data_IF_435603367327
#
_entry.id   IF_435603367327
#
_cell.length_a   1.000
_cell.length_b   1.000
_cell.length_c   1.000
_cell.angle_alpha   90.00
_cell.angle_beta   90.00
_cell.angle_gamma   90.00
#
_symmetry.space_group_name_H-M   'P 1'
#
loop_
_entity.id
_entity.type
_entity.pdbx_description
1 polymer ?
#
# COMPACT_ATOMS: atom_id res chain seq x y z
N UNK A 1 -28.57 11.05 -20.79
CA UNK A 1 -28.25 10.28 -20.16
C UNK A 1 -27.93 10.57 -18.45
N UNK A 2 -27.98 9.95 -17.47
CA UNK A 2 -27.77 9.97 -16.06
C UNK A 2 -26.54 10.31 -15.90
N UNK A 3 -25.83 10.91 -15.24
CA UNK A 3 -24.33 11.40 -14.81
C UNK A 3 -24.05 10.23 -14.01
N UNK A 4 -24.39 9.46 -13.19
CA UNK A 4 -23.88 8.33 -12.77
C UNK A 4 -24.22 7.25 -13.67
N UNK A 5 -24.50 7.03 -14.79
CA UNK A 5 -24.46 5.66 -16.21
C UNK A 5 -23.13 6.64 -16.91
N UNK A 6 -23.19 7.93 -16.99
CA UNK A 6 -21.57 8.27 -17.84
C UNK A 6 -20.38 7.87 -17.20
N UNK A 7 -20.69 8.10 -15.57
CA UNK A 7 -19.38 8.13 -14.94
C UNK A 7 -19.04 6.64 -15.09
N UNK A 8 -19.86 5.70 -14.78
CA UNK A 8 -19.89 4.25 -14.91
C UNK A 8 -19.51 3.77 -16.44
N UNK A 9 -19.32 4.36 -17.51
CA UNK A 9 -18.78 3.82 -18.68
C UNK A 9 -17.30 4.82 -18.98
N UNK A 10 -16.99 5.23 -18.06
CA UNK A 10 -15.65 6.17 -17.95
C UNK A 10 -14.74 5.85 -16.95
N UNK A 11 -14.85 5.04 -15.76
CA UNK A 11 -14.00 4.40 -14.56
C UNK A 11 -14.93 3.81 -13.91
N UNK A 12 -13.54 3.02 -13.13
CA UNK A 12 -14.33 1.24 -12.46
C UNK A 12 -14.48 1.64 -11.11
N UNK A 13 -14.80 3.62 -10.61
CA UNK A 13 -14.61 3.73 -9.51
C UNK A 13 -15.67 4.57 -9.23
N UNK A 14 -16.79 4.40 -10.50
CA UNK A 14 -17.91 5.83 -10.33
C UNK A 14 -18.37 6.43 -9.22
N UNK A 15 -19.09 5.35 -8.31
CA UNK A 15 -19.38 5.37 -6.64
C UNK A 15 -18.25 6.76 -6.26
N UNK A 16 -17.37 6.31 -6.14
CA UNK A 16 -16.33 6.79 -5.32
C UNK A 16 -15.81 8.30 -6.06
N UNK A 17 -15.52 8.41 -7.61
CA UNK A 17 -15.83 9.59 -8.46
C UNK A 17 -16.72 10.57 -7.60
N UNK A 18 -18.28 10.12 -8.11
CA UNK A 18 -18.94 11.05 -7.91
C UNK A 18 -19.61 11.52 -6.51
N UNK A 19 -19.07 10.97 -5.65
CA UNK A 19 -18.25 11.50 -4.44
C UNK A 19 -18.13 12.55 -4.17
N UNK A 20 -16.37 12.17 -4.35
CA UNK A 20 -15.61 13.17 -4.58
C UNK A 20 -15.57 14.23 -5.44
N UNK A 21 -16.26 14.36 -6.51
CA UNK A 21 -16.94 15.04 -6.97
C UNK A 21 -17.86 16.24 -6.56
N UNK A 22 -18.93 15.41 -5.57
CA UNK A 22 -19.77 16.65 -5.11
C UNK A 22 -18.75 17.30 -3.87
N UNK A 23 -18.04 16.51 -3.40
CA UNK A 23 -17.44 17.58 -2.62
C UNK A 23 -16.61 18.92 -3.31
N UNK A 24 -15.80 18.54 -4.60
CA UNK A 24 -15.08 19.25 -5.31
C UNK A 24 -16.35 19.91 -5.78
N UNK A 25 -17.45 20.01 -5.93
CA UNK A 25 -18.72 20.73 -5.92
C UNK A 25 -18.72 21.73 -4.85
N UNK A 26 -18.60 21.56 -3.63
CA UNK A 26 -18.96 22.40 -2.48
C UNK A 26 -17.67 22.84 -1.72
N UNK A 27 -16.66 22.36 -2.57
CA UNK A 27 -15.60 23.31 -2.26
C UNK A 27 -14.72 22.93 -1.12
N UNK A 28 -15.51 21.50 -0.58
CA UNK A 28 -14.68 20.96 0.45
C UNK A 28 -13.51 19.70 0.81
N UNK A 29 -12.80 20.45 1.53
CA UNK A 29 -11.49 19.49 1.60
C UNK A 29 -12.24 18.13 2.35
N UNK A 30 -11.34 16.66 1.62
CA UNK A 30 -11.92 15.62 1.70
C UNK A 30 -10.08 14.76 2.06
N UNK A 31 -10.42 13.64 3.21
CA UNK A 31 -9.29 13.18 3.06
C UNK A 31 -10.13 11.82 2.73
N UNK A 32 -8.98 11.09 1.70
CA UNK A 32 -9.34 10.06 1.02
C UNK A 32 -8.16 9.03 1.69
N UNK A 33 -8.73 7.67 2.16
CA UNK A 33 -8.27 6.44 3.16
C UNK A 33 -8.52 5.32 2.71
N UNK A 34 -6.99 4.79 2.75
CA UNK A 34 -7.08 3.53 2.52
C UNK A 34 -6.33 2.17 1.99
N UNK A 35 -6.14 0.79 2.05
CA UNK A 35 -5.09 0.30 2.27
C UNK A 35 -4.32 0.30 1.03
N UNK A 36 -2.92 -0.04 1.20
CA UNK A 36 -1.98 -0.26 0.15
C UNK A 36 -2.23 -0.93 -0.77
N UNK A 37 -2.45 -0.25 -2.21
CA UNK A 37 -2.86 -1.24 -3.47
C UNK A 37 -4.23 -1.21 -4.23
N UNK A 38 -4.92 -0.61 -3.02
CA UNK A 38 -6.66 -0.27 -3.23
C UNK A 38 -6.79 0.71 -4.44
N UNK A 39 -5.77 1.14 -4.71
CA UNK A 39 -6.16 2.56 -5.80
C UNK A 39 -6.37 3.70 -5.66
N UNK A 40 -5.73 4.21 -4.85
CA UNK A 40 -5.94 5.37 -4.21
C UNK A 40 -5.57 6.56 -5.05
N UNK A 41 -4.27 6.13 -5.51
CA UNK A 41 -3.73 7.32 -7.00
C UNK A 41 -4.18 7.29 -8.43
N UNK A 42 -4.53 5.65 -8.57
CA UNK A 42 -5.79 5.80 -9.97
C UNK A 42 -6.89 6.17 -9.74
N UNK A 43 -7.31 6.57 -8.56
CA UNK A 43 -8.57 7.39 -8.12
C UNK A 43 -8.23 8.68 -8.67
N UNK A 44 -7.80 9.42 -7.69
CA UNK A 44 -7.11 10.72 -7.39
C UNK A 44 -7.09 10.94 -8.83
N UNK A 45 -5.90 10.38 -9.73
CA UNK A 45 -5.82 10.65 -10.82
C UNK A 45 -6.86 10.76 -11.97
N UNK A 46 -8.10 9.52 -11.77
CA UNK A 46 -9.35 9.80 -12.20
C UNK A 46 -10.45 11.00 -12.31
N UNK A 47 -9.97 11.70 -11.21
CA UNK A 47 -10.35 13.18 -11.02
C UNK A 47 -10.04 14.10 -11.66
N UNK A 48 -8.67 14.43 -12.35
CA UNK A 48 -8.21 15.41 -12.81
C UNK A 48 -8.38 14.95 -14.31
N UNK A 49 -8.81 14.13 -14.70
CA UNK A 49 -8.92 13.34 -16.14
C UNK A 49 -10.30 14.34 -16.83
N UNK A 50 -10.23 15.21 -18.21
CA UNK A 50 -10.83 16.04 -18.41
C UNK A 50 -12.12 15.37 -19.09
N UNK A 51 -11.95 14.23 -19.61
CA UNK A 51 -13.44 13.08 -20.11
C UNK A 51 -14.65 13.11 -19.25
N UNK A 52 -13.98 12.70 -17.31
CA UNK A 52 -14.51 12.92 -16.32
C UNK A 52 -14.91 14.10 -15.38
N UNK A 53 -14.89 15.31 -16.18
CA UNK A 53 -14.31 16.51 -15.40
C UNK A 53 -15.87 16.40 -16.31
N UNK A 54 -15.92 16.74 -17.68
CA UNK A 54 -16.52 16.98 -18.25
C UNK A 54 -18.06 15.81 -18.42
N UNK A 55 -17.92 15.35 -17.91
CA UNK A 55 -19.02 13.84 -17.82
C UNK A 55 -20.10 14.15 -16.55
N UNK A 56 -19.26 15.06 -15.43
CA UNK A 56 -19.89 15.56 -14.35
C UNK A 56 -19.95 16.65 -14.53
N UNK A 57 -19.73 17.94 -14.78
CA UNK A 57 -20.37 19.32 -14.84
C UNK A 57 -20.76 19.83 -16.01
N UNK A 58 -20.69 19.17 -17.04
CA UNK A 58 -21.40 19.81 -18.56
C UNK A 58 -20.54 21.10 -18.80
N UNK A 59 -21.44 21.91 -19.44
CA UNK A 59 -20.68 23.10 -19.40
C UNK A 59 -20.15 23.84 -17.94
N UNK A 60 -20.32 23.63 -16.66
CA UNK A 60 -19.69 24.30 -16.05
C UNK A 60 -18.26 22.98 -15.42
N UNK A 61 -17.71 22.57 -16.41
CA UNK A 61 -16.27 22.01 -16.19
C UNK A 61 -15.18 22.71 -16.34
N UNK A 62 -15.10 23.67 -17.20
CA UNK A 62 -14.33 24.88 -17.37
C UNK A 62 -13.96 25.22 -16.04
N UNK A 63 -14.65 25.84 -15.32
CA UNK A 63 -14.43 26.30 -14.01
C UNK A 63 -14.08 25.15 -12.48
N UNK A 64 -13.73 23.98 -12.99
CA UNK A 64 -13.36 22.79 -12.13
C UNK A 64 -12.14 22.67 -12.53
N UNK A 65 -11.01 22.92 -11.65
CA UNK A 65 -9.44 22.92 -11.69
C UNK A 65 -9.35 21.24 -10.85
N UNK A 66 -9.10 20.53 -10.54
CA UNK A 66 -8.60 19.13 -10.20
C UNK A 66 -7.38 19.17 -10.43
N UNK A 67 -6.72 19.58 -9.49
CA UNK A 67 -5.16 19.25 -9.89
C UNK A 67 -4.44 17.97 -9.30
N UNK A 68 -4.07 17.33 -10.17
CA UNK A 68 -3.47 16.08 -9.25
C UNK A 68 -1.94 16.68 -9.27
N UNK A 69 -1.63 16.07 -7.92
CA UNK A 69 -0.12 16.40 -7.16
C UNK A 69 0.41 14.90 -6.99
N UNK A 70 1.46 14.03 -7.09
CA UNK A 70 1.76 13.28 -6.65
C UNK A 70 3.23 13.64 -5.75
N UNK A 71 3.27 13.56 -4.27
CA UNK A 71 4.27 14.44 -3.07
C UNK A 71 5.66 13.40 -3.69
N UNK A 72 5.64 11.85 -4.17
CA UNK A 72 6.73 11.36 -4.43
C UNK A 72 7.82 11.47 -5.52
N UNK A 73 7.21 12.53 -6.43
CA UNK A 73 7.83 13.31 -7.12
C UNK A 73 8.26 14.82 -6.32
N UNK A 74 8.31 15.26 -5.60
CA UNK A 74 8.99 16.18 -4.75
C UNK A 74 10.43 15.93 -4.55
N UNK A 75 11.39 16.85 -5.63
CA UNK A 75 12.76 17.00 -6.00
C UNK A 75 13.44 17.10 -3.77
N UNK A 76 12.91 17.32 -3.06
CA UNK A 76 13.71 17.29 -1.78
C UNK A 76 12.49 17.33 -0.55
N UNK A 77 12.03 16.39 0.39
CA UNK A 77 10.84 16.73 1.26
C UNK A 77 11.41 17.50 2.13
N UNK A 78 11.10 18.98 1.42
CA UNK A 78 11.08 20.01 2.31
C UNK A 78 9.92 21.18 1.79
N UNK A 79 9.59 22.42 2.55
CA UNK A 79 8.72 23.11 2.07
C UNK A 79 8.69 23.90 0.38
N UNK A 80 9.88 24.22 0.07
CA UNK A 80 10.51 24.81 -0.70
C UNK A 80 10.19 23.50 -2.15
N UNK A 81 10.30 22.32 -1.56
CA UNK A 81 10.17 20.79 -2.69
C UNK A 81 9.06 20.74 -2.75
N UNK A 82 7.55 20.97 -1.74
CA UNK A 82 5.96 21.39 -1.64
C UNK A 82 6.01 22.03 -2.82
N UNK A 83 6.38 23.20 -2.50
CA UNK A 83 5.61 24.22 -3.06
C UNK A 83 6.22 24.67 -4.65
N UNK A 84 7.35 24.52 -5.42
CA UNK A 84 7.71 23.83 -6.08
C UNK A 84 6.88 23.05 -6.83
N UNK A 85 7.10 21.99 -6.69
CA UNK A 85 5.73 20.66 -7.09
C UNK A 85 4.49 21.16 -7.38
N UNK A 86 3.40 21.66 -6.40
CA UNK A 86 2.32 21.92 -6.21
C UNK A 86 2.50 23.37 -7.75
N UNK A 87 3.32 24.25 -7.67
CA UNK A 87 3.20 25.28 -8.80
C UNK A 87 3.37 24.73 -10.59
N UNK A 88 4.56 23.88 -10.21
CA UNK A 88 4.67 23.22 -11.56
C UNK A 88 3.51 22.27 -11.73
N UNK A 89 2.76 21.43 -10.96
CA UNK A 89 1.51 20.98 -11.61
C UNK A 89 0.66 22.00 -12.08
N UNK A 90 0.36 23.10 -11.35
CA UNK A 90 -0.10 24.38 -12.20
C UNK A 90 -0.07 24.68 -13.44
N UNK A 91 1.28 24.42 -13.54
CA UNK A 91 2.11 24.62 -15.18
C UNK A 91 1.63 23.86 -16.09
N UNK A 92 1.57 22.62 -15.35
CA UNK A 92 1.15 21.18 -16.32
C UNK A 92 0.00 21.34 -16.74
N UNK A 93 -1.06 21.79 -15.82
CA UNK A 93 -2.05 21.77 -16.13
C UNK A 93 -2.58 22.82 -17.31
N UNK A 94 -2.31 24.16 -16.55
CA UNK A 94 -2.14 25.31 -17.97
C UNK A 94 -1.92 24.78 -19.18
N UNK A 95 -1.06 24.31 -19.55
CA UNK A 95 -0.80 23.30 -20.73
C UNK A 95 -1.62 22.76 -21.17
N UNK A 96 -2.49 21.64 -20.74
CA UNK A 96 -3.42 20.96 -21.05
C UNK A 96 -4.64 21.36 -21.41
N UNK A 97 -5.02 22.84 -20.49
CA UNK A 97 -6.22 23.24 -20.68
C UNK A 97 -5.99 25.00 -21.35
N UNK A 98 -5.31 25.08 -22.26
CA UNK A 98 -5.13 26.17 -23.08
C UNK A 98 -6.45 27.53 -23.08
N UNK A 99 -7.35 27.14 -23.01
CA UNK A 99 -8.80 27.80 -22.18
C UNK A 99 -8.75 28.75 -21.32
N UNK A 100 -7.61 28.31 -20.31
CA UNK A 100 -8.08 28.85 -19.19
C UNK A 100 -5.99 30.20 -19.05
N UNK A 101 -5.12 29.35 -19.72
CA UNK A 101 -3.99 30.20 -19.84
C UNK A 101 -4.15 31.44 -20.28
N UNK A 102 -4.79 31.74 -20.00
CA UNK A 102 -4.01 33.52 -20.42
C UNK A 102 -2.50 34.12 -20.04
N UNK A 103 -2.24 34.87 -21.17
CA UNK A 103 -1.01 35.44 -20.55
C UNK A 103 -0.64 36.24 -19.93
N UNK A 104 -1.11 36.59 -19.09
CA UNK A 104 -1.04 37.31 -17.47
C UNK A 104 -1.09 36.07 -16.77
N UNK A 105 -1.79 35.23 -16.22
CA UNK A 105 -1.65 34.01 -15.54
C UNK A 105 -0.23 33.46 -15.67
N UNK A 106 -0.29 32.74 -16.81
CA UNK A 106 1.25 32.06 -17.34
C UNK A 106 2.53 32.90 -17.05
N UNK A 107 2.55 34.12 -17.11
CA UNK A 107 3.41 34.88 -16.45
C UNK A 107 3.46 35.43 -15.32
N UNK A 108 1.91 35.41 -14.34
CA UNK A 108 2.17 35.38 -12.80
C UNK A 108 2.33 34.10 -12.34
N UNK A 109 2.32 32.83 -12.66
CA UNK A 109 2.77 31.59 -12.34
C UNK A 109 3.76 31.13 -12.63
N UNK A 110 4.63 31.44 -14.11
CA UNK A 110 6.53 31.26 -14.37
C UNK A 110 6.82 32.25 -13.37
N UNK A 111 6.59 33.27 -13.00
CA UNK A 111 7.29 34.36 -11.99
C UNK A 111 7.17 33.90 -10.75
N UNK A 112 6.21 33.31 -9.89
CA UNK A 112 6.11 32.70 -8.90
C UNK A 112 6.97 31.11 -8.81
N UNK A 113 6.80 30.63 -9.76
CA UNK A 113 7.61 29.24 -10.10
C UNK A 113 9.76 29.59 -9.72
N UNK A 114 9.76 30.42 -10.77
CA UNK A 114 10.90 30.79 -10.60
C UNK A 114 11.60 31.45 -9.26
N UNK A 115 10.63 32.24 -8.99
CA UNK A 115 11.07 32.87 -7.07
C UNK A 115 10.65 31.82 -6.21
N UNK A 116 10.17 30.77 -6.44
CA UNK A 116 10.31 29.34 -5.32
C UNK A 116 11.46 28.80 -5.70
N UNK A 117 11.97 28.21 -7.06
CA UNK A 117 13.36 27.56 -7.41
C UNK A 117 14.66 28.16 -7.23
N UNK A 118 14.24 29.73 -7.28
CA UNK A 118 15.56 30.47 -6.92
C UNK A 118 15.40 31.77 -5.96
N UNK A 119 14.83 31.12 -5.05
CA UNK A 119 14.16 32.45 -4.25
C UNK A 119 15.79 33.03 -3.91
N UNK A 120 15.40 34.38 -3.41
CA UNK A 120 16.54 35.53 -3.36
C UNK A 120 16.36 35.54 -1.38
N UNK A 121 15.45 34.55 -0.98
CA UNK A 121 15.60 34.28 0.47
C UNK A 121 14.44 33.57 1.04
N UNK A 122 14.89 32.72 1.94
CA UNK A 122 14.02 31.85 2.76
C UNK A 122 12.39 32.08 2.85
N UNK A 123 12.35 33.43 3.23
CA UNK A 123 11.07 33.67 3.01
C UNK A 123 10.49 34.36 2.03
N UNK A 124 11.29 34.78 0.94
CA UNK A 124 10.33 34.51 -0.20
C UNK A 124 9.92 33.24 -0.74
N UNK A 125 9.79 32.19 -0.36
CA UNK A 125 9.46 31.08 -0.60
C UNK A 125 7.90 30.68 -1.02
N UNK A 126 7.52 30.69 0.95
CA UNK A 126 5.86 30.83 0.94
C UNK A 126 5.37 32.51 0.51
N UNK A 127 6.02 32.95 0.04
CA UNK A 127 5.29 34.33 -0.80
C UNK A 127 5.34 34.35 -2.02
N UNK A 128 6.25 33.91 -2.51
CA UNK A 128 6.05 33.00 -3.97
C UNK A 128 5.09 32.02 -4.31
N UNK A 129 4.72 31.03 -3.45
CA UNK A 129 3.77 29.87 -3.49
C UNK A 129 2.31 31.18 -3.67
N UNK A 130 2.39 31.52 -2.31
CA UNK A 130 0.96 32.03 -2.38
C UNK A 130 0.75 33.04 -3.34
N UNK A 131 1.57 33.52 -4.16
CA UNK A 131 1.39 34.22 -5.33
C UNK A 131 1.04 33.64 -6.19
N UNK A 132 1.37 32.73 -6.63
CA UNK A 132 1.32 31.75 -7.53
C UNK A 132 -0.25 30.61 -7.11
N UNK A 133 -0.39 30.77 -6.29
CA UNK A 133 -2.18 29.66 -5.80
C UNK A 133 -3.11 30.86 -5.81
N UNK A 134 -2.65 31.84 -5.66
CA UNK A 134 -3.35 33.33 -5.71
C UNK A 134 -4.47 33.89 -7.28
N UNK A 135 -2.99 33.80 -8.07
CA UNK A 135 -3.45 34.14 -8.99
C UNK A 135 -4.28 32.73 -10.10
N UNK A 136 -3.86 31.60 -9.62
CA UNK A 136 -4.92 30.48 -10.45
C UNK A 136 -5.91 30.56 -9.53
N UNK A 137 -6.29 30.60 -8.63
CA UNK A 137 -7.68 30.59 -7.65
C UNK A 137 -8.48 31.93 -8.04
N UNK A 138 -7.74 33.06 -8.45
CA UNK A 138 -8.73 34.39 -8.69
C UNK A 138 -8.62 34.64 -10.30
N UNK A 139 -8.24 33.76 -11.33
CA UNK A 139 -8.60 33.49 -12.71
C UNK A 139 -9.72 33.33 -12.95
N UNK A 140 -10.08 33.39 -14.19
CA UNK A 140 -11.84 32.93 -14.27
C UNK A 140 -12.27 32.55 -13.04
N UNK A 141 -12.16 32.55 -12.08
CA UNK A 141 -12.75 32.37 -11.27
C UNK A 141 -13.03 30.75 -11.03
N UNK A 142 -11.98 30.31 -11.15
CA UNK A 142 -11.71 28.50 -10.91
C UNK A 142 -12.11 28.21 -9.79
N UNK A 143 -12.91 27.09 -9.53
CA UNK A 143 -12.74 26.30 -8.26
C UNK A 143 -11.29 25.23 -8.50
N UNK A 144 -10.08 25.57 -7.79
CA UNK A 144 -8.78 24.95 -7.56
C UNK A 144 -8.72 23.56 -6.35
N UNK A 145 -8.95 22.48 -6.89
CA UNK A 145 -8.91 21.19 -5.48
C UNK A 145 -7.54 20.82 -6.11
N UNK A 146 -6.40 21.60 -5.43
CA UNK A 146 -5.27 20.03 -4.81
C UNK A 146 -5.80 18.60 -4.14
N UNK A 147 -5.47 17.64 -5.15
CA UNK A 147 -5.54 15.78 -5.07
C UNK A 147 -3.92 15.69 -4.50
N UNK A 148 -4.12 15.76 -3.17
CA UNK A 148 -2.71 15.51 -2.84
C UNK A 148 -2.29 13.96 -2.54
N UNK A 149 -1.39 13.76 -3.45
CA UNK A 149 -1.66 12.20 -3.07
C UNK A 149 -0.15 11.62 -2.75
N UNK A 150 -0.21 10.51 -2.05
CA UNK A 150 1.28 9.90 -1.34
C UNK A 150 1.31 10.93 -0.25
N UNK A 151 0.24 11.54 0.87
CA UNK A 151 0.37 13.13 1.76
C UNK A 151 0.99 12.17 2.77
N UNK A 152 1.22 11.12 3.42
CA UNK A 152 1.19 10.14 4.76
C UNK A 152 3.11 10.85 4.84
N UNK A 153 4.02 10.52 4.01
CA UNK A 153 5.17 11.04 4.43
C UNK A 153 5.87 12.72 4.60
N UNK A 154 5.18 13.61 3.36
CA UNK A 154 4.94 15.00 3.73
C UNK A 154 4.37 15.38 4.98
N UNK A 155 3.19 14.65 5.20
CA UNK A 155 2.88 15.26 6.63
C UNK A 155 3.22 14.68 8.22
N UNK A 156 4.39 13.76 8.20
CA UNK A 156 5.12 12.98 9.03
C UNK A 156 6.29 14.14 9.12
N UNK A 157 6.87 14.13 8.00
CA UNK A 157 8.71 15.07 8.19
C UNK A 157 8.50 16.28 7.68
N UNK A 158 7.28 17.34 7.42
CA UNK A 158 7.06 18.50 7.10
C UNK A 158 6.97 19.50 8.55
N UNK A 159 7.62 20.81 8.24
CA UNK A 159 7.21 21.66 9.50
C UNK A 159 5.71 22.16 9.90
N UNK A 160 5.56 21.75 10.53
CA UNK A 160 4.08 22.45 11.04
C UNK A 160 3.04 23.71 10.37
N UNK A 161 4.70 24.69 10.18
CA UNK A 161 3.95 26.18 9.50
C UNK A 161 4.07 25.84 7.98
N UNK A 162 3.98 24.86 7.40
CA UNK A 162 3.77 24.76 5.88
C UNK A 162 2.32 24.27 6.06
N UNK A 163 1.72 23.43 7.09
CA UNK A 163 0.14 22.74 6.99
C UNK A 163 -0.44 24.20 7.37
N UNK A 164 0.19 24.96 8.56
CA UNK A 164 -0.86 26.09 9.19
C UNK A 164 -1.03 27.40 7.47
N UNK A 165 0.09 27.51 6.27
CA UNK A 165 0.32 28.46 5.32
C UNK A 165 -1.03 27.42 4.16
N UNK A 166 -0.89 26.07 3.93
CA UNK A 166 -2.21 25.82 3.20
C UNK A 166 -3.73 25.59 3.99
N UNK A 167 -3.85 25.65 5.63
CA UNK A 167 -4.95 26.39 5.98
C UNK A 167 -5.34 27.53 6.10
N UNK A 168 -4.44 28.38 5.88
CA UNK A 168 -4.50 29.80 5.53
C UNK A 168 -5.13 30.35 4.12
N UNK A 169 -4.34 29.64 3.43
CA UNK A 169 -4.67 29.68 1.66
C UNK A 169 -5.98 29.08 1.29
N UNK A 170 -6.76 28.08 2.06
CA UNK A 170 -7.53 27.55 2.13
C UNK A 170 -8.36 28.41 2.78
N UNK A 171 -8.57 29.01 3.90
CA UNK A 171 -9.67 29.98 4.56
C UNK A 171 -9.79 31.36 3.56
N UNK A 172 -8.62 31.85 2.85
CA UNK A 172 -8.59 33.31 1.95
C UNK A 172 -9.99 33.11 0.60
N UNK A 173 -9.47 31.44 0.06
CA UNK A 173 -10.06 31.26 -1.18
C UNK A 173 -11.18 29.80 -0.80
N UNK A 174 -11.99 30.19 0.40
CA UNK A 174 -12.74 29.11 1.04
C UNK A 174 -13.70 28.31 0.07
N UNK A 175 -13.91 29.29 -1.09
CA UNK A 175 -15.16 28.69 -1.71
C UNK A 175 -14.73 28.43 -3.41
N UNK A 176 -13.33 28.40 -3.88
CA UNK A 176 -12.79 28.42 -4.71
C UNK A 176 -11.09 27.10 -4.51
N UNK A 177 -10.64 27.02 -3.39
CA UNK A 177 -9.71 26.21 -3.16
C UNK A 177 -9.90 24.95 -2.22
N UNK A 178 -9.50 23.88 -2.42
CA UNK A 178 -9.90 22.94 -1.59
C UNK A 178 -8.89 21.95 -1.62
N UNK A 179 -9.18 20.79 -0.75
CA UNK A 179 -7.60 19.76 -0.87
C UNK A 179 -8.36 18.41 -0.68
N UNK A 180 -8.05 17.50 -1.40
CA UNK A 180 -8.05 16.85 -1.39
C UNK A 180 -6.86 15.52 -1.11
N UNK A 181 -6.74 14.95 -0.07
CA UNK A 181 -5.48 13.79 0.28
C UNK A 181 -5.55 12.66 0.08
N UNK A 182 -4.92 11.88 -0.26
CA UNK A 182 -4.71 10.61 -0.31
C UNK A 182 -3.85 9.77 1.11
N UNK A 183 -4.54 8.76 1.90
CA UNK A 183 -3.02 8.48 2.42
C UNK A 183 -3.63 6.59 3.35
N UNK A 184 -2.88 5.98 3.68
CA UNK A 184 -3.15 4.93 3.73
C UNK A 184 -3.85 4.79 5.19
N UNK A 185 -3.54 5.50 6.25
CA UNK A 185 -4.05 5.77 7.51
C UNK A 185 -5.19 7.29 7.69
N UNK A 186 -5.80 7.25 8.22
CA UNK A 186 -6.19 8.18 8.76
C UNK A 186 -5.22 9.59 9.35
N UNK A 187 -5.22 10.86 8.81
CA UNK A 187 -4.56 11.57 9.14
C UNK A 187 -3.60 11.83 10.55
N UNK A 188 -4.98 11.85 10.93
CA UNK A 188 -4.98 12.01 13.20
C UNK A 188 -3.78 11.12 13.42
N UNK A 189 -3.81 9.88 12.74
CA UNK A 189 -2.94 9.03 13.17
C UNK A 189 -1.35 8.56 12.51
N UNK A 190 -1.12 9.75 11.82
CA UNK A 190 -0.54 9.28 11.10
C UNK A 190 0.52 10.38 11.71
N UNK A 191 0.32 11.84 12.40
CA UNK A 191 1.02 12.27 12.99
C UNK A 191 0.41 13.20 14.41
N UNK A 192 0.67 12.07 15.44
CA UNK A 192 0.52 12.70 16.65
C UNK A 192 1.00 13.20 17.56
N UNK A 193 0.67 14.67 17.94
CA UNK A 193 1.26 15.43 18.82
C UNK A 193 0.64 16.72 18.99
N UNK A 194 1.18 17.77 19.63
CA UNK A 194 0.69 19.02 19.95
C UNK A 194 1.71 20.28 18.48
N UNK A 195 1.33 19.62 17.43
CA UNK A 195 1.72 20.45 16.40
C UNK A 195 0.26 21.17 15.99
N UNK A 196 0.28 22.57 16.42
CA UNK A 196 -0.41 23.58 16.19
C UNK A 196 -1.16 23.22 14.41
N UNK A 197 0.00 23.85 14.40
CA UNK A 197 -0.19 23.68 12.61
C UNK A 197 -0.85 22.28 11.31
N UNK A 198 -0.31 21.54 12.23
CA UNK A 198 -0.85 20.17 11.54
C UNK A 198 -2.29 20.22 12.08
N UNK A 199 -3.05 20.02 13.58
CA UNK A 199 -4.14 20.20 14.02
C UNK A 199 -4.99 21.02 13.71
N UNK A 200 -4.86 22.73 13.46
CA UNK A 200 -5.76 23.51 12.17
C UNK A 200 -5.56 22.76 10.93
N UNK A 201 -4.87 22.05 10.30
CA UNK A 201 -4.78 21.55 9.00
C UNK A 201 -6.57 20.18 9.21
N UNK A 202 -5.90 19.88 10.10
CA UNK A 202 -6.93 18.66 10.18
C UNK A 202 -8.41 18.62 10.71
N UNK A 203 -8.69 19.89 11.28
CA UNK A 203 -10.35 20.42 11.17
C UNK A 203 -10.59 20.26 9.68
N UNK A 204 -9.86 20.43 8.56
CA UNK A 204 -10.72 21.02 7.54
C UNK A 204 -11.16 19.50 6.87
N UNK A 205 -10.68 18.12 7.44
CA UNK A 205 -10.77 17.16 6.84
C UNK A 205 -11.41 16.15 8.15
N UNK A 206 -11.50 16.82 9.23
CA UNK A 206 -12.22 16.10 10.53
C UNK A 206 -13.60 15.29 10.47
N UNK A 207 -13.99 15.60 9.30
CA UNK A 207 -15.93 15.55 9.39
C UNK A 207 -15.99 14.40 7.78
N UNK A 208 -14.84 14.67 7.16
CA UNK A 208 -15.24 14.62 5.76
C UNK A 208 -14.00 13.30 5.20
N UNK A 209 -14.08 12.40 5.77
CA UNK A 209 -13.31 10.80 5.37
C UNK A 209 -14.09 9.87 4.27
N UNK A 210 -13.15 9.79 3.29
CA UNK A 210 -13.70 9.21 2.08
C UNK A 210 -12.54 7.39 2.11
N UNK A 211 -13.39 6.50 2.76
CA UNK A 211 -12.84 5.47 2.57
C UNK A 211 -12.73 4.78 0.98
N UNK A 212 -11.60 4.19 0.42
CA UNK A 212 -11.64 3.74 -0.98
C UNK A 212 -11.94 1.86 -0.38
N UNK A 213 -12.87 1.47 -1.05
CA UNK A 213 -12.80 0.16 -0.48
C UNK A 213 -12.57 -0.62 -1.92
N UNK A 214 -12.17 -2.16 -2.07
CA UNK A 214 -12.05 -2.57 -3.03
C UNK A 214 -12.65 -2.23 -4.04
N UNK A 215 -12.79 -2.95 -5.57
CA UNK A 215 -13.34 -2.82 -6.53
C UNK A 215 -15.00 -3.70 -6.26
N UNK A 216 -16.11 -3.42 -6.64
CA UNK A 216 -17.39 -4.17 -6.86
C UNK A 216 -17.27 -5.09 -7.71
N UNK A 217 -17.97 -6.20 -7.77
CA UNK A 217 -17.63 -7.51 -8.41
C UNK A 217 -17.75 -7.40 -9.60
N UNK A 218 -18.56 -6.60 -10.41
CA UNK A 218 -18.85 -5.59 -11.81
C UNK A 218 -17.28 -5.12 -12.31
N UNK A 219 -17.15 -4.20 -11.45
CA UNK A 219 -15.60 -3.76 -11.94
C UNK A 219 -14.63 -3.92 -11.87
N UNK A 220 -14.65 -5.08 -10.38
CA UNK A 220 -13.29 -6.40 -10.40
C UNK A 220 -12.94 -6.90 -11.68
N UNK A 221 -14.30 -7.60 -12.11
CA UNK A 221 -13.88 -8.25 -13.86
C UNK A 221 -13.91 -7.18 -14.70
N UNK A 222 -14.05 -6.59 -14.88
CA UNK A 222 -13.64 -5.24 -15.81
C UNK A 222 -12.28 -4.80 -15.74
N UNK A 223 -11.71 -4.63 -14.59
CA UNK A 223 -10.52 -4.18 -14.29
C UNK A 223 -9.47 -5.79 -15.27
N UNK A 224 -10.01 -6.98 -13.86
CA UNK A 224 -8.83 -7.74 -14.38
C UNK A 224 -8.60 -8.52 -16.38
N UNK A 225 -10.42 -8.13 -16.72
CA UNK A 225 -10.50 -8.03 -17.75
C UNK A 225 -9.29 -7.13 -19.01
N UNK A 226 -8.97 -5.72 -18.57
CA UNK A 226 -8.84 -4.42 -18.75
C UNK A 226 -7.13 -5.01 -18.63
N UNK A 227 -6.52 -5.84 -17.44
CA UNK A 227 -5.25 -5.84 -17.49
C UNK A 227 -4.56 -7.71 -18.12
N UNK A 228 -5.88 -8.63 -18.57
CA UNK A 228 -5.77 -9.51 -19.58
C UNK A 228 -5.37 -9.32 -20.92
N UNK A 229 -6.06 -8.05 -21.50
CA UNK A 229 -6.38 -7.50 -22.85
C UNK A 229 -4.91 -6.81 -22.91
N UNK A 230 -4.63 -5.61 -22.16
CA UNK A 230 -3.35 -5.14 -22.06
C UNK A 230 -1.89 -5.92 -22.40
N UNK A 231 -1.98 -6.66 -20.80
CA UNK A 231 -0.85 -7.50 -20.95
C UNK A 231 -0.92 -9.23 -22.37
N UNK A 232 -2.20 -8.79 -22.91
CA UNK A 232 -2.42 -10.20 -23.94
C UNK A 232 -2.37 -11.42 -23.00
N UNK A 233 -2.53 -11.81 -22.27
CA UNK A 233 -2.46 -13.12 -21.20
C UNK A 233 -3.30 -14.17 -21.91
N UNK A 234 -4.34 -14.16 -22.74
CA UNK A 234 -5.20 -15.06 -23.20
C UNK A 234 -6.32 -15.70 -22.40
N UNK A 235 -6.62 -15.00 -21.06
CA UNK A 235 -7.66 -15.76 -20.16
C UNK A 235 -8.72 -15.48 -20.90
N UNK A 236 -8.96 -16.80 -20.56
CA UNK A 236 -10.96 -16.39 -21.29
C UNK A 236 -11.68 -15.98 -19.68
N UNK A 237 -13.12 -15.92 -19.87
CA UNK A 237 -14.10 -15.29 -19.03
C UNK A 237 -14.15 -16.15 -17.84
N UNK A 238 -14.28 -17.32 -17.88
CA UNK A 238 -14.62 -17.84 -16.72
C UNK A 238 -13.15 -18.39 -15.60
N UNK A 239 -11.90 -17.67 -16.50
CA UNK A 239 -10.68 -17.72 -15.54
C UNK A 239 -10.72 -16.07 -14.51
N UNK A 240 -11.33 -15.49 -15.50
CA UNK A 240 -11.68 -13.82 -14.61
C UNK A 240 -12.75 -14.08 -13.59
N UNK A 241 -13.62 -14.86 -13.62
CA UNK A 241 -14.58 -15.11 -12.82
C UNK A 241 -14.27 -16.20 -11.61
N UNK A 242 -13.50 -16.83 -12.06
CA UNK A 242 -12.78 -17.61 -10.66
C UNK A 242 -11.34 -16.75 -9.95
N UNK A 243 -11.13 -15.96 -11.06
CA UNK A 243 -9.76 -14.60 -10.20
C UNK A 243 -10.87 -14.07 -9.32
N UNK A 244 -11.28 -13.63 -9.21
CA UNK A 244 -12.58 -11.94 -8.74
C UNK A 244 -13.06 -13.40 -8.18
N UNK A 245 -13.68 -14.68 -8.08
CA UNK A 245 -13.77 -14.80 -6.80
C UNK A 245 -13.17 -15.61 -5.95
N UNK A 246 -11.93 -15.61 -6.13
CA UNK A 246 -11.15 -16.19 -5.34
C UNK A 246 -10.13 -14.87 -4.18
N UNK A 247 -9.97 -13.56 -4.97
CA UNK A 247 -9.45 -12.55 -3.98
C UNK A 247 -10.08 -11.35 -4.28
N UNK A 248 -11.50 -11.40 -4.52
CA UNK A 248 -12.12 -10.36 -4.27
C UNK A 248 -11.76 -9.32 -5.32
N UNK A 249 -11.97 -7.83 -4.65
CA UNK A 249 -12.63 -6.60 -5.42
C UNK A 249 -10.67 -5.66 -5.96
N UNK A 250 -9.36 -6.45 -4.73
CA UNK A 250 -8.47 -5.97 -4.32
C UNK A 250 -7.64 -5.43 -5.65
N UNK A 251 -7.08 -4.41 -6.48
CA UNK A 251 -6.58 -4.52 -7.36
C UNK A 251 -5.28 -4.91 -7.21
N UNK A 252 -4.51 -4.57 -6.59
CA UNK A 252 -3.23 -5.39 -6.47
C UNK A 252 -3.30 -7.08 -6.49
N UNK A 253 -4.54 -7.14 -5.64
CA UNK A 253 -4.41 -8.76 -5.98
C UNK A 253 -5.08 -8.91 -7.15
N UNK A 254 -5.90 -8.60 -7.49
CA UNK A 254 -6.42 -9.12 -8.92
C UNK A 254 -5.69 -8.96 -9.82
N UNK A 255 -4.60 -8.11 -10.02
CA UNK A 255 -3.05 -8.26 -10.95
C UNK A 255 -2.76 -9.42 -10.92
N UNK A 256 -1.58 -9.19 -9.67
CA UNK A 256 -0.99 -10.67 -9.04
C UNK A 256 -1.71 -11.66 -9.43
N UNK A 257 -2.77 -11.63 -9.39
CA UNK A 257 -3.76 -13.00 -9.56
C UNK A 257 -4.20 -13.68 -10.98
N UNK A 258 -3.71 -12.16 -11.84
CA UNK A 258 -4.34 -12.61 -13.46
C UNK A 258 -2.61 -13.12 -14.09
N UNK A 259 -1.79 -12.74 -13.82
CA UNK A 259 -0.56 -12.85 -13.83
C UNK A 259 -0.56 -14.43 -13.78
N UNK A 260 -0.74 -14.86 -12.67
CA UNK A 260 -0.37 -16.38 -11.86
C UNK A 260 -1.24 -16.95 -12.68
N UNK A 261 -2.54 -16.78 -13.13
CA UNK A 261 -3.83 -17.72 -13.53
C UNK A 261 -3.10 -17.51 -15.13
N UNK A 262 -2.52 -16.55 -15.72
CA UNK A 262 -2.22 -16.57 -16.93
C UNK A 262 -1.08 -17.99 -17.57
N UNK A 263 -0.50 -17.82 -16.61
CA UNK A 263 0.87 -19.11 -16.18
C UNK A 263 0.57 -20.40 -15.96
N UNK A 264 -1.20 -20.43 -15.13
CA UNK A 264 -1.25 -22.06 -14.77
C UNK A 264 -2.12 -22.06 -16.38
N UNK A 265 -2.59 -21.41 -16.84
CA UNK A 265 -3.74 -21.79 -18.25
C UNK A 265 -2.46 -21.70 -19.42
N UNK A 266 -1.71 -21.63 -19.14
CA UNK A 266 -0.11 -21.79 -19.63
C UNK A 266 0.22 -23.46 -19.78
N UNK A 267 -0.13 -24.02 -18.55
CA UNK A 267 0.59 -25.43 -17.75
C UNK A 267 0.25 -26.66 -18.85
N UNK A 268 1.17 -26.96 -19.48
CA UNK A 268 1.17 -28.51 -20.41
C UNK A 268 0.77 -29.72 -19.62
N UNK A 269 0.01 -30.17 -20.40
CA UNK A 269 -0.53 -32.14 -19.82
C UNK A 269 -1.45 -31.96 -18.89
N UNK A 270 -1.89 -30.75 -18.45
CA UNK A 270 -3.38 -31.12 -17.63
C UNK A 270 -4.90 -30.03 -18.92
N UNK A 271 -5.79 -31.21 -18.52
CA UNK A 271 -6.41 -30.55 -19.50
C UNK A 271 -7.17 -29.10 -18.70
N UNK A 272 -7.84 -28.07 -19.59
CA UNK A 272 -8.20 -26.70 -18.74
C UNK A 272 -9.09 -26.52 -18.11
N UNK A 273 -10.30 -27.85 -18.13
CA UNK A 273 -10.70 -27.86 -16.77
C UNK A 273 -10.15 -27.91 -15.39
N UNK A 274 -9.27 -28.77 -15.26
CA UNK A 274 -8.27 -29.51 -14.10
C UNK A 274 -7.29 -28.50 -14.01
N UNK A 275 -6.86 -27.25 -14.76
CA UNK A 275 -5.81 -26.00 -14.64
C UNK A 275 -6.99 -25.18 -13.99
N UNK A 276 -8.32 -24.62 -14.33
CA UNK A 276 -8.84 -23.75 -13.52
C UNK A 276 -9.47 -24.33 -11.98
N UNK A 277 -9.55 -25.62 -12.12
CA UNK A 277 -9.59 -25.77 -10.79
C UNK A 277 -8.88 -26.34 -9.24
N UNK A 278 -7.08 -26.36 -10.43
CA UNK A 278 -5.95 -26.31 -9.61
C UNK A 278 -5.36 -24.51 -9.27
N UNK A 279 -6.37 -23.10 -10.08
CA UNK A 279 -6.02 -22.32 -9.71
C UNK A 279 -6.02 -21.56 -7.86
N UNK A 280 -7.10 -22.45 -7.53
CA UNK A 280 -7.30 -21.22 -5.91
C UNK A 280 -5.66 -21.97 -5.35
N UNK A 281 -5.41 -22.92 -5.25
CA UNK A 281 -4.43 -23.50 -4.56
C UNK A 281 -2.84 -23.34 -5.28
N UNK A 282 -2.74 -22.75 -6.66
CA UNK A 282 -1.92 -22.20 -6.91
C UNK A 282 -1.57 -20.80 -6.91
N UNK A 283 -2.49 -20.26 -6.61
CA UNK A 283 -2.80 -18.37 -5.90
C UNK A 283 -2.14 -18.29 -4.83
N UNK A 284 -2.64 -19.01 -4.11
CA UNK A 284 -2.25 -19.44 -2.53
C UNK A 284 -0.55 -19.68 -2.35
N UNK A 285 -0.35 -20.84 -3.32
CA UNK A 285 0.98 -20.19 -3.57
C UNK A 285 1.43 -19.68 -3.99
N UNK A 286 1.38 -18.70 -4.69
CA UNK A 286 2.15 -17.37 -5.52
C UNK A 286 2.91 -16.63 -4.70
N UNK A 287 4.09 -16.10 -4.88
CA UNK A 287 5.39 -15.33 -4.00
C UNK A 287 4.27 -14.20 -4.40
N UNK A 288 4.09 -13.25 -5.42
CA UNK A 288 3.74 -11.94 -5.78
C UNK A 288 1.93 -12.06 -5.24
N UNK A 289 1.37 -13.48 -5.10
CA UNK A 289 0.09 -12.98 -4.56
C UNK A 289 0.13 -13.07 -2.90
N UNK A 290 1.23 -13.58 -2.52
CA UNK A 290 1.35 -13.94 -0.81
C UNK A 290 1.98 -12.05 -0.34
N UNK A 291 2.78 -11.76 -1.63
CA UNK A 291 3.25 -10.55 -1.14
C UNK A 291 2.27 -9.37 -1.33
N UNK A 292 1.01 -9.14 -1.77
CA UNK A 292 0.17 -8.15 -2.01
C UNK A 292 -0.75 -8.57 -0.52
N UNK A 293 -1.31 -9.86 0.03
CA UNK A 293 -1.44 -10.41 1.32
C UNK A 293 -0.91 -9.69 2.24
N UNK A 294 0.46 -10.12 2.29
CA UNK A 294 1.17 -9.10 3.56
C UNK A 294 0.84 -7.86 3.42
N UNK A 295 1.25 -7.26 2.24
CA UNK A 295 1.43 -5.31 2.59
C UNK A 295 -0.22 -5.38 2.86
N UNK A 296 -1.60 -5.55 2.71
CA UNK A 296 -2.59 -5.33 3.38
C UNK A 296 -2.40 -5.74 4.65
N UNK A 297 -2.04 -7.00 5.14
CA UNK A 297 -1.79 -7.66 7.10
C UNK A 297 -0.81 -6.47 7.72
N UNK A 298 0.49 -5.99 7.10
CA UNK A 298 0.72 -5.19 7.36
C UNK A 298 0.39 -3.54 7.84
N UNK A 299 -0.72 -3.26 6.59
CA UNK A 299 -1.14 -1.82 7.26
C UNK A 299 -1.94 -1.89 8.05
N UNK A 300 -2.49 -2.58 8.67
CA UNK A 300 -3.73 -3.30 9.93
C UNK A 300 -2.69 -3.04 11.47
N UNK A 301 -3.87 -2.16 11.73
CA UNK A 301 -3.46 -1.93 13.40
C UNK A 301 -2.80 -3.58 13.94
N UNK A 302 -2.28 -3.64 15.21
CA UNK A 302 -2.78 -4.48 15.89
C UNK A 302 -3.90 -5.15 16.63
N UNK A 303 -4.68 -4.32 16.90
CA UNK A 303 -6.29 -4.52 17.61
C UNK A 303 -6.95 -5.11 16.35
N UNK A 304 -6.38 -4.48 14.73
CA UNK A 304 -7.42 -5.06 13.67
C UNK A 304 -6.94 -6.40 13.20
N UNK A 305 -5.84 -6.34 13.32
CA UNK A 305 -5.00 -7.55 12.90
C UNK A 305 -5.20 -8.84 13.75
N UNK A 306 -5.73 -8.61 15.47
CA UNK A 306 -6.16 -9.57 16.30
C UNK A 306 -7.77 -10.01 16.10
N UNK A 307 -8.82 -8.91 16.06
CA UNK A 307 -9.86 -9.16 15.42
C UNK A 307 -10.60 -9.96 14.33
N UNK A 308 -9.80 -9.80 13.23
CA UNK A 308 -9.29 -10.59 11.90
C UNK A 308 -8.96 -12.19 11.96
N UNK A 309 -8.04 -12.41 13.08
CA UNK A 309 -7.27 -13.39 13.50
C UNK A 309 -8.57 -14.65 14.01
N UNK A 310 -9.41 -13.49 15.11
CA UNK A 310 -10.33 -14.06 15.99
C UNK A 310 -11.14 -14.65 15.18
N UNK A 311 -11.86 -13.56 14.30
CA UNK A 311 -13.09 -13.70 12.91
C UNK A 311 -12.81 -14.95 12.35
N UNK A 312 -11.49 -15.41 11.83
CA UNK A 312 -11.34 -16.66 11.12
C UNK A 312 -11.12 -18.03 11.70
N UNK A 313 -10.64 -18.00 12.76
CA UNK A 313 -10.53 -18.83 13.83
C UNK A 313 -11.59 -19.52 14.38
N UNK A 314 -12.84 -18.38 14.79
CA UNK A 314 -13.98 -18.90 15.70
C UNK A 314 -14.94 -18.99 14.50
N UNK A 315 -15.07 -18.37 13.56
CA UNK A 315 -15.95 -17.93 12.70
C UNK A 315 -17.03 -16.37 13.28
N UNK A 316 -16.73 -16.16 14.20
CA UNK A 316 -17.16 -15.08 14.57
C UNK A 316 -16.35 -14.11 15.80
N UNK A 317 -16.60 -12.74 15.59
CA UNK A 317 -15.76 -11.69 16.35
C UNK A 317 -17.19 -10.66 17.20
N UNK A 318 -16.53 -10.67 18.59
CA UNK A 318 -17.05 -9.64 18.85
C UNK A 318 -17.05 -8.20 17.95
N UNK A 319 -18.24 -7.30 17.90
CA UNK A 319 -18.31 -6.03 17.49
C UNK A 319 -17.73 -5.17 18.13
N UNK A 320 -16.26 -4.49 17.60
CA UNK A 320 -15.06 -3.60 18.70
C UNK A 320 -14.85 -2.82 17.32
N UNK A 321 -14.11 -2.02 17.86
CA UNK A 321 -13.66 -0.40 17.24
C UNK A 321 -12.91 -0.78 16.05
N UNK A 322 -11.84 -2.19 16.46
CA UNK A 322 -11.55 -2.88 15.18
C UNK A 322 -11.84 -3.68 14.45
N UNK A 323 -13.16 -3.99 14.79
CA UNK A 323 -13.96 -4.74 13.30
C UNK A 323 -14.70 -4.07 12.84
N UNK A 324 -15.32 -2.65 13.36
CA UNK A 324 -15.77 -1.71 12.84
C UNK A 324 -14.90 -0.93 11.34
N UNK A 325 -13.64 -0.63 11.93
CA UNK A 325 -12.56 -0.15 11.65
C UNK A 325 -12.00 -1.26 9.74
N UNK A 326 -12.11 -2.79 10.33
CA UNK A 326 -11.71 -3.46 9.15
C UNK A 326 -12.64 -3.29 8.07
N UNK A 327 -14.24 -3.13 8.27
CA UNK A 327 -15.47 -2.86 7.24
C UNK A 327 -15.66 -1.62 6.73
N UNK A 328 -15.69 -0.70 7.44
CA UNK A 328 -14.55 0.71 7.02
C UNK A 328 -13.94 0.21 5.46
N UNK A 329 -12.76 -0.38 5.74
CA UNK A 329 -11.59 -0.50 4.79
C UNK A 329 -12.08 -1.85 3.97
N UNK A 330 -13.02 -1.85 3.83
CA UNK A 330 -13.82 -3.19 3.13
C UNK A 330 -13.12 -4.93 3.41
N UNK A 331 -12.36 -4.83 4.45
CA UNK A 331 -11.68 -5.79 4.08
C UNK A 331 -12.38 -7.10 4.96
N UNK A 332 -13.74 -7.37 5.20
CA UNK A 332 -15.20 -7.85 5.82
C UNK A 332 -15.61 -7.96 4.06
N UNK A 333 -16.76 -9.17 4.29
CA UNK A 333 -17.87 -9.23 3.79
C UNK A 333 -19.09 -9.83 4.87
N UNK A 334 -19.92 -9.54 4.60
CA UNK A 334 -21.00 -9.69 4.92
C UNK A 334 -21.39 -11.61 4.43
N UNK A 335 -21.44 -12.77 5.24
CA UNK A 335 -21.66 -13.83 5.12
C UNK A 335 -23.06 -13.73 4.63
N UNK A 336 -23.66 -14.79 3.76
CA UNK A 336 -25.56 -15.35 3.92
C UNK A 336 -25.54 -15.61 5.23
N UNK A 337 -26.41 -15.63 5.80
CA UNK A 337 -27.20 -15.93 6.84
C UNK A 337 -27.32 -17.63 7.72
N UNK A 338 -26.38 -18.12 7.50
CA UNK A 338 -26.88 -19.68 8.26
C UNK A 338 -27.08 -19.53 10.08
N UNK A 339 -28.30 -19.75 10.32
CA UNK A 339 -29.36 -19.19 11.40
C UNK A 339 -29.49 -18.30 12.52
N UNK A 340 -29.71 -17.54 11.25
CA UNK A 340 -30.44 -16.26 11.81
C UNK A 340 -29.64 -14.91 11.96
N UNK A 341 -28.25 -14.51 12.34
CA UNK A 341 -27.51 -13.71 11.88
C UNK A 341 -26.50 -13.68 10.59
N UNK A 342 -26.61 -12.52 10.30
CA UNK A 342 -25.59 -12.01 9.32
C UNK A 342 -23.96 -12.55 9.69
N UNK A 343 -23.29 -13.90 9.56
CA UNK A 343 -21.78 -13.66 9.87
C UNK A 343 -21.09 -12.75 9.02
N UNK A 344 -19.70 -12.26 9.47
CA UNK A 344 -18.88 -11.55 9.09
C UNK A 344 -17.70 -12.30 8.54
N UNK A 345 -17.39 -12.61 7.51
CA UNK A 345 -15.95 -13.42 6.99
C UNK A 345 -14.94 -11.85 6.14
N UNK A 346 -13.86 -12.65 6.26
CA UNK A 346 -12.59 -11.68 5.17
C UNK A 346 -13.05 -11.68 3.71
N UNK A 347 -12.97 -10.71 3.50
CA UNK A 347 -13.31 -10.01 2.04
C UNK A 347 -13.55 -11.09 0.96
N UNK A 348 -12.22 -12.32 0.72
CA UNK A 348 -11.67 -12.94 -0.17
C UNK A 348 -10.84 -14.06 0.08
N UNK A 349 -11.19 -15.27 -0.04
CA UNK A 349 -10.97 -16.65 0.42
C UNK A 349 -9.46 -17.03 0.14
N UNK A 350 -8.59 -16.13 -0.24
CA UNK A 350 -7.08 -16.00 -0.60
C UNK A 350 -6.79 -15.33 0.86
N UNK A 351 -7.55 -13.99 1.07
CA UNK A 351 -7.38 -13.46 2.09
C UNK A 351 -7.41 -14.20 3.36
N UNK A 352 -9.01 -14.97 3.55
CA UNK A 352 -8.86 -15.64 4.81
C UNK A 352 -7.73 -16.57 4.98
N UNK A 353 -7.27 -17.18 4.11
CA UNK A 353 -6.39 -18.45 3.90
C UNK A 353 -5.08 -17.92 4.36
N UNK A 354 -4.46 -16.57 4.01
CA UNK A 354 -3.75 -15.32 4.53
C UNK A 354 -3.24 -15.28 5.84
N UNK A 355 -5.11 -14.83 6.43
CA UNK A 355 -4.77 -14.71 8.22
C UNK A 355 -5.04 -15.94 9.05
N UNK A 356 -5.46 -16.86 8.44
CA UNK A 356 -4.82 -17.93 9.14
C UNK A 356 -3.82 -19.12 8.45
N UNK A 357 -3.19 -19.01 7.31
CA UNK A 357 -1.32 -18.74 7.58
C UNK A 357 -0.54 -18.14 8.79
N UNK A 358 -0.90 -16.88 9.34
CA UNK A 358 -0.35 -15.76 9.61
C UNK A 358 0.02 -16.12 11.15
N UNK A 359 -1.46 -16.48 11.97
CA UNK A 359 -1.61 -17.44 12.75
C UNK A 359 -1.21 -19.02 13.01
N UNK A 360 -1.35 -19.90 11.75
CA UNK A 360 -0.51 -20.32 12.09
C UNK A 360 1.17 -20.89 12.35
N UNK A 361 1.69 -19.62 11.37
CA UNK A 361 3.16 -19.21 11.40
C UNK A 361 3.67 -18.70 12.86
N UNK A 362 2.83 -17.88 13.42
CA UNK A 362 2.70 -16.96 14.98
C UNK A 362 2.11 -18.40 15.91
N UNK A 363 1.79 -19.43 15.69
CA UNK A 363 1.62 -20.59 16.70
C UNK A 363 2.82 -20.91 16.88
N UNK A 364 2.76 -20.41 18.54
CA UNK A 364 4.00 -21.42 19.48
C UNK A 364 3.71 -23.26 19.67
N UNK A 365 4.01 -23.39 18.54
CA UNK A 365 3.13 -25.39 18.60
C UNK A 365 4.35 -25.97 17.66
N UNK A 366 5.35 -25.46 17.92
CA UNK A 366 6.37 -27.06 17.57
C UNK A 366 7.98 -26.74 17.93
N UNK A 367 8.25 -27.33 19.43
CA UNK A 367 9.86 -27.18 19.41
C UNK A 367 11.00 -27.09 18.16
N UNK A 368 11.49 -25.96 18.74
CA UNK A 368 12.90 -26.02 17.85
C UNK A 368 12.86 -24.61 17.07
N UNK A 369 13.76 -24.22 16.40
CA UNK A 369 14.40 -22.86 15.96
C UNK A 369 13.38 -23.22 14.19
N UNK A 370 12.52 -21.76 14.21
CA UNK A 370 11.58 -21.56 12.66
C UNK A 370 11.93 -20.13 11.86
N UNK A 371 12.03 -20.24 10.80
CA UNK A 371 12.36 -18.64 10.25
C UNK A 371 11.71 -18.71 8.79
N UNK A 372 11.04 -17.58 8.82
CA UNK A 372 10.44 -17.10 7.78
C UNK A 372 11.26 -16.57 6.74
N UNK A 373 11.37 -16.96 5.81
CA UNK A 373 12.35 -16.93 4.42
C UNK A 373 12.19 -15.45 3.53
N UNK A 374 11.10 -15.23 3.67
CA UNK A 374 10.36 -13.68 3.43
C UNK A 374 10.77 -12.80 3.94
N UNK A 375 10.55 -13.00 5.13
CA UNK A 375 10.77 -11.52 6.11
C UNK A 375 11.74 -11.60 7.37
N UNK A 376 12.28 -12.27 6.75
CA UNK A 376 13.56 -12.90 8.20
C UNK A 376 13.23 -13.02 9.58
N UNK A 377 12.11 -12.69 9.60
CA UNK A 377 11.56 -12.93 10.79
C UNK A 377 12.04 -14.47 11.68
N UNK A 378 12.55 -14.90 12.90
CA UNK A 378 12.67 -16.10 13.61
C UNK A 378 12.17 -16.28 14.71
N UNK A 379 11.90 -17.32 14.85
CA UNK A 379 11.19 -17.67 16.37
C UNK A 379 11.76 -18.88 16.65
N UNK A 380 12.15 -19.36 17.99
CA UNK A 380 12.65 -20.28 19.08
C UNK A 380 11.60 -21.01 20.02
N UNK A 381 11.32 -22.07 19.62
CA UNK A 381 10.44 -22.39 20.63
C UNK A 381 9.30 -21.78 20.80
N UNK A 382 8.44 -21.32 19.56
CA UNK A 382 7.91 -20.57 19.58
C UNK A 382 7.82 -18.59 19.91
N UNK A 383 8.41 -18.24 20.56
CA UNK A 383 9.30 -17.26 20.75
C UNK A 383 9.89 -16.24 19.97
N UNK A 384 9.46 -15.24 19.49
CA UNK A 384 10.29 -14.50 18.93
C UNK A 384 12.16 -14.17 19.08
N UNK A 385 13.03 -14.87 18.34
CA UNK A 385 14.12 -14.38 18.63
C UNK A 385 14.49 -12.82 18.35
N UNK A 386 16.07 -12.32 19.28
CA UNK A 386 16.62 -11.32 19.54
C UNK A 386 16.99 -10.68 17.62
N UNK A 387 17.02 -9.91 17.18
CA UNK A 387 16.76 -9.21 16.17
C UNK A 387 18.79 -9.73 15.32
N UNK A 388 18.83 -10.29 14.57
CA UNK A 388 19.62 -11.14 13.89
C UNK A 388 20.29 -10.11 13.30
N UNK A 389 21.53 -10.01 13.05
CA UNK A 389 22.49 -9.22 11.64
C UNK A 389 22.17 -10.18 10.08
N UNK A 390 22.57 -8.81 9.37
CA UNK A 390 22.61 -9.99 7.75
C UNK A 390 23.34 -10.69 7.48
N UNK A 391 24.45 -10.99 7.96
CA UNK A 391 24.89 -12.31 8.11
C UNK A 391 24.63 -13.54 9.03
N UNK A 392 24.32 -13.23 10.16
CA UNK A 392 23.67 -14.10 10.92
C UNK A 392 22.03 -14.44 10.40
N UNK A 393 21.66 -13.88 10.14
CA UNK A 393 19.73 -14.27 8.63
C UNK A 393 20.44 -15.20 7.58
N UNK A 394 21.53 -14.53 6.52
CA UNK A 394 21.87 -15.41 5.40
C UNK A 394 22.51 -17.29 6.58
N UNK A 395 23.12 -16.84 7.37
CA UNK A 395 23.48 -18.44 8.01
C UNK A 395 22.73 -19.22 8.41
N UNK A 396 21.74 -18.64 8.91
CA UNK A 396 20.43 -19.03 9.79
C UNK A 396 19.16 -19.65 7.88
N UNK A 397 19.31 -19.15 7.30
CA UNK A 397 18.62 -18.95 6.26
C UNK A 397 19.10 -20.49 5.42
N UNK A 398 20.31 -20.20 5.26
CA UNK A 398 20.97 -21.42 4.77
C UNK A 398 21.17 -22.79 5.17
N UNK A 399 21.70 -22.40 6.35
CA UNK A 399 21.37 -23.99 7.06
C UNK A 399 19.68 -24.31 7.29
N UNK A 400 18.61 -23.29 7.24
CA UNK A 400 17.16 -23.83 7.68
C UNK A 400 16.87 -23.97 6.28
N UNK A 401 17.10 -23.99 5.05
CA UNK A 401 17.16 -24.99 4.01
C UNK A 401 17.42 -26.25 3.14
N UNK A 402 18.75 -26.34 5.00
CA UNK A 402 19.42 -27.69 4.58
C UNK A 402 18.69 -28.40 6.23
N UNK A 403 17.66 -28.14 6.66
CA UNK A 403 17.12 -28.82 8.33
C UNK A 403 17.61 -30.23 7.91
N UNK A 404 18.08 -30.45 9.01
CA UNK A 404 18.44 -31.75 9.42
C UNK A 404 19.57 -32.77 8.67
N UNK A 405 20.20 -31.77 7.99
CA UNK A 405 21.70 -32.71 6.79
C UNK A 405 22.43 -31.22 7.09
N UNK A 406 23.67 -32.29 7.39
CA UNK A 406 24.87 -31.29 7.70
C UNK A 406 25.33 -30.16 6.61
N UNK A 407 26.19 -29.13 6.64
CA UNK A 407 26.61 -28.32 5.69
C UNK A 407 27.97 -27.90 6.00
N UNK A 408 28.91 -28.19 4.64
CA UNK A 408 30.33 -27.87 4.93
C UNK A 408 30.53 -26.43 5.17
N UNK A 409 31.66 -26.49 5.99
CA UNK A 409 32.34 -25.24 6.00
C UNK A 409 32.04 -24.10 4.67
N UNK A 410 33.39 -24.73 3.51
CA UNK A 410 33.13 -23.99 2.63
C UNK A 410 31.94 -23.59 1.56
N UNK A 411 30.70 -24.41 1.89
CA UNK A 411 29.52 -24.08 1.40
C UNK A 411 28.82 -23.04 1.98
N UNK A 412 28.87 -22.92 3.44
CA UNK A 412 28.12 -21.94 4.46
C UNK A 412 29.04 -20.56 3.97
N UNK A 413 30.27 -20.62 4.07
CA UNK A 413 31.02 -19.44 3.83
C UNK A 413 30.89 -18.89 2.50
N UNK A 414 30.61 -19.56 1.16
CA UNK A 414 30.53 -19.18 0.18
C UNK A 414 28.61 -18.88 -0.14
N UNK A 415 28.07 -19.44 0.76
CA UNK A 415 26.42 -18.65 0.91
C UNK A 415 26.49 -17.68 1.83
N UNK A 416 27.04 -17.34 2.91
CA UNK A 416 27.03 -16.01 3.54
C UNK A 416 27.62 -14.61 3.29
N UNK A 417 29.30 -15.10 2.52
CA UNK A 417 30.16 -13.96 1.91
C UNK A 417 30.19 -14.04 0.80
N UNK A 418 29.80 -14.95 0.02
CA UNK A 418 29.87 -14.87 -1.57
C UNK A 418 31.07 -15.44 -2.44
N UNK A 419 31.44 -16.24 -3.44
CA UNK A 419 32.23 -16.44 -3.84
C UNK A 419 34.00 -15.99 -4.00
N UNK A 420 34.19 -14.68 -3.76
CA UNK A 420 35.04 -13.48 -4.13
C UNK A 420 35.75 -13.69 -2.71
N UNK A 421 35.17 -14.27 -1.72
CA UNK A 421 35.81 -14.53 0.14
C UNK A 421 36.35 -15.38 -0.47
N UNK A 422 38.28 -14.63 -0.41
CA UNK A 422 39.46 -15.82 0.32
C UNK A 422 39.09 -16.23 1.47
N UNK A 423 38.78 -17.18 2.18
CA UNK A 423 39.33 -17.47 3.53
C UNK A 423 40.31 -17.08 4.18
N UNK A 424 41.04 -16.27 4.48
CA UNK A 424 42.22 -16.10 6.13
C UNK A 424 40.99 -16.62 7.27
N UNK A 425 41.30 -18.09 7.15
CA UNK A 425 41.27 -18.86 8.17
C UNK A 425 39.39 -18.84 9.11
N UNK A 426 39.47 -19.72 9.51
CA UNK A 426 38.31 -20.27 10.46
C UNK A 426 37.63 -19.20 11.24
N UNK A 427 38.49 -18.59 11.88
CA UNK A 427 37.68 -17.55 12.92
C UNK A 427 36.34 -16.98 12.72
N UNK A 428 35.96 -16.50 11.24
CA UNK A 428 35.25 -16.08 10.93
C UNK A 428 33.91 -16.21 11.25
N UNK A 429 33.74 -17.77 10.33
CA UNK A 429 32.96 -18.58 10.45
C UNK A 429 32.70 -18.73 12.02
N UNK A 430 33.60 -19.09 12.43
CA UNK A 430 33.27 -19.70 14.43
C UNK A 430 32.35 -18.49 15.45
N UNK A 431 33.42 -16.83 15.13
CA UNK A 431 32.51 -15.99 15.93
C UNK A 431 30.76 -15.96 15.26
N UNK A 432 30.62 -15.81 13.89
CA UNK A 432 29.23 -15.77 12.95
C UNK A 432 28.24 -16.47 14.05
N UNK A 433 28.54 -18.27 13.91
CA UNK A 433 28.31 -19.06 14.50
C UNK A 433 27.64 -19.07 16.26
N UNK A 434 28.79 -18.93 16.66
CA UNK A 434 28.73 -18.14 18.08
C UNK A 434 27.96 -16.99 18.23
N UNK A 435 27.70 -16.29 17.94
CA UNK A 435 26.52 -15.25 17.77
C UNK A 435 25.29 -15.31 17.90
N UNK A 436 25.39 -16.29 16.72
CA UNK A 436 23.62 -17.00 16.06
C UNK A 436 23.63 -18.12 17.27
N UNK A 437 24.14 -18.50 17.91
CA UNK A 437 23.89 -19.76 18.53
C UNK A 437 23.74 -19.01 20.13
N UNK A 438 24.26 -17.30 20.88
CA UNK A 438 23.70 -16.50 21.51
C UNK A 438 22.41 -16.27 21.41
N UNK A 439 21.63 -16.41 20.21
CA UNK A 439 20.34 -16.03 19.95
C UNK A 439 19.29 -17.03 19.97
N UNK A 440 19.74 -18.07 19.59
CA UNK A 440 19.10 -19.19 18.94
C UNK A 440 19.02 -20.34 19.87
N UNK A 441 19.71 -20.40 20.61
CA UNK A 441 19.67 -21.62 21.90
C UNK A 441 19.37 -21.17 23.09
N UNK A 442 18.80 -22.15 23.74
CA UNK A 442 18.85 -21.74 25.49
C UNK A 442 20.08 -21.80 26.00
N UNK A 443 20.93 -22.77 25.30
CA UNK A 443 22.30 -22.48 26.25
C UNK A 443 23.74 -22.55 24.79
N UNK A 444 24.33 -21.00 24.57
CA UNK A 444 24.90 -21.14 23.24
C UNK A 444 26.45 -21.98 23.81
N UNK A 445 26.82 -22.52 24.93
CA UNK A 445 28.15 -23.66 25.26
C UNK A 445 27.73 -24.46 24.89
N UNK A 446 25.73 -25.10 24.83
CA UNK A 446 25.56 -26.40 24.98
C UNK A 446 24.60 -26.21 24.16
N UNK A 447 24.97 -26.21 22.42
CA UNK A 447 23.81 -25.86 21.50
C UNK A 447 22.95 -27.34 21.24
N UNK A 448 21.68 -27.21 21.46
CA UNK A 448 20.69 -28.13 20.95
C UNK A 448 20.14 -28.03 19.26
N UNK A 449 20.42 -26.85 19.08
CA UNK A 449 19.32 -26.89 17.15
C UNK A 449 20.48 -26.33 16.89
N UNK A 450 21.60 -25.56 16.48
CA UNK A 450 23.10 -25.57 15.75
C UNK A 450 23.94 -26.44 16.29
N UNK A 451 24.14 -27.57 15.69
CA UNK A 451 25.35 -28.69 16.03
C UNK A 451 26.76 -28.48 15.23
N UNK A 452 27.59 -28.38 15.67
CA UNK A 452 28.77 -28.22 14.99
C UNK A 452 29.01 -30.14 15.01
N UNK A 453 29.41 -30.46 13.34
CA UNK A 453 29.88 -31.47 13.04
C UNK A 453 30.88 -31.51 12.70
N UNK A 454 31.69 -32.65 13.73
CA UNK A 454 33.62 -32.66 13.51
C UNK A 454 33.99 -32.48 12.50
N UNK A 455 34.60 -31.81 11.89
CA UNK A 455 36.03 -32.25 10.48
C UNK A 455 34.85 -31.90 9.73
N UNK A 456 33.83 -31.92 9.48
CA UNK A 456 32.89 -31.27 8.21
C UNK A 456 32.08 -29.98 8.53
N UNK A 457 31.75 -29.18 9.11
CA UNK A 457 30.96 -27.90 9.54
C UNK A 457 29.96 -27.90 10.56
N UNK A 458 28.31 -27.44 9.81
CA UNK A 458 27.13 -27.30 11.01
C UNK A 458 26.34 -28.12 10.70
N UNK A 459 24.70 -28.11 11.42
CA UNK A 459 24.00 -28.40 11.00
C UNK A 459 22.67 -28.17 12.13
N UNK A 460 21.53 -27.43 11.38
CA UNK A 460 20.47 -26.98 11.97
C UNK A 460 19.40 -28.52 12.80
N UNK A 461 19.31 -28.68 13.75
CA UNK A 461 18.39 -29.66 13.56
C UNK A 461 16.79 -28.72 14.94
N UNK A 462 15.79 -29.34 14.11
CA UNK A 462 14.54 -29.05 15.53
C UNK A 462 14.06 -30.47 15.69
N UNK A 463 13.94 -30.72 17.14
CA UNK A 463 13.51 -31.95 17.87
C UNK A 463 12.68 -32.78 17.10
N UNK A 464 11.45 -32.35 16.89
CA UNK A 464 10.58 -32.92 16.09
C UNK A 464 10.92 -33.61 14.65
N UNK A 465 12.10 -33.34 14.47
CA UNK A 465 12.78 -33.87 12.89
C UNK A 465 13.15 -35.24 12.91
N UNK A 466 12.75 -36.00 13.98
CA UNK A 466 13.38 -37.08 14.37
C UNK A 466 12.32 -38.31 15.23
N UNK A 467 11.24 -38.44 13.74
CA UNK A 467 10.52 -39.79 14.11
C UNK A 467 10.07 -40.31 12.39
#
# INVERSE_FOLDING_TARGET
>A
MDTAARLARLTLRAHDVAALYDRIERGECCSVVGVSNIGKSALLRSLARCDLVAARFGEAAARYAPIYVDLNRMLYPSEQGLYELVLRCFREWLVDHPEAATPELSRLLDKAYADVVQPNSAFAVPLAFNRGVTAVAEAAEHRVCLLLDEFDDPLARLEGRVFLNLRALRDQFSDRLSYITATDRRLVLIRAGDDVGVEELYELFAAREHHVRPLEHGDALRFVRQIAQGANLGLPEDWLQQIVAQVGGHPGLLEAAAYRAARVSAEPGRDVAARLAALPEALTADETVRGECLKLWEDLALGERQALDELVRTGTAQLSGALQSLMRKGLLAVAPPTDGAPGLVPFAPIWSHHVAWQHEARRPSSMGVRMDVQTNEVWVDGTPAPYLTPLESRLLMMLYGHLGRPCTKEAIVEAVYGREYIPEDDPALQRLVRRLREKIEPDAANPTYLLSVRGFGYKLVNPESQS
#
